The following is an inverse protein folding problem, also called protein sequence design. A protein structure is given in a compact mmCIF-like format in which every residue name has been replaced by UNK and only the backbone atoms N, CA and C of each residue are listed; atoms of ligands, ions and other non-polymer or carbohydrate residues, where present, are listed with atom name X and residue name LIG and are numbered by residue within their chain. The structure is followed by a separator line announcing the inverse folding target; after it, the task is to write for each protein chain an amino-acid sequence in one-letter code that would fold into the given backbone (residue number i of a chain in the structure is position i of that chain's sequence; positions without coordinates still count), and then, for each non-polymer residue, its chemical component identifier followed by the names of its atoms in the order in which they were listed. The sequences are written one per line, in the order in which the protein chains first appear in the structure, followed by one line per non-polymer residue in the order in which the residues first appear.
data_IF_151762573003
#
_entry.id   IF_151762573003
#
_cell.length_a   1.000
_cell.length_b   1.000
_cell.length_c   1.000
_cell.angle_alpha   90.00
_cell.angle_beta   90.00
_cell.angle_gamma   90.00
#
_symmetry.space_group_name_H-M   'P 1'
#
loop_
_entity.id
_entity.type
_entity.pdbx_description
1 polymer ?
#
# COMPACT_ATOMS: atom_id res chain seq x y z
N UNK A 1 -8.93 4.62 -8.89
CA UNK A 1 -9.46 5.28 -7.64
C UNK A 1 -8.58 4.17 -6.53
N UNK A 2 -8.32 4.37 -5.39
CA UNK A 2 -7.70 3.99 -4.28
C UNK A 2 -8.27 4.28 -3.15
N UNK A 3 -9.32 3.36 -2.53
CA UNK A 3 -9.74 3.80 -1.14
C UNK A 3 -8.91 4.25 0.35
N UNK A 4 -8.98 5.16 1.18
CA UNK A 4 -8.31 5.06 2.31
C UNK A 4 -9.70 4.92 3.46
N UNK A 5 -9.37 4.46 4.35
CA UNK A 5 -10.27 4.22 5.59
C UNK A 5 -11.53 3.72 5.03
N UNK A 6 -11.52 2.60 4.41
CA UNK A 6 -12.51 1.50 4.39
C UNK A 6 -12.41 1.03 5.32
N UNK A 7 -14.17 -0.04 5.40
CA UNK A 7 -13.74 -1.06 6.48
C UNK A 7 -13.27 -2.18 5.75
N UNK A 8 -12.59 -2.41 4.85
CA UNK A 8 -11.60 -3.40 4.18
C UNK A 8 -10.36 -2.74 4.25
N UNK A 9 -9.14 -3.76 4.88
CA UNK A 9 -7.69 -3.34 4.59
C UNK A 9 -7.15 -3.46 3.24
N UNK A 10 -6.27 -2.79 2.38
CA UNK A 10 -6.23 -2.28 1.24
C UNK A 10 -4.90 -2.07 1.47
N UNK A 11 -4.00 -2.73 0.37
CA UNK A 11 -2.65 -2.72 -0.29
C UNK A 11 -2.17 -2.18 -1.45
N UNK A 12 -1.54 -0.70 -1.76
CA UNK A 12 -1.31 -0.36 -3.23
C UNK A 12 0.56 -0.32 -3.07
N UNK A 13 1.17 -0.16 -4.80
CA UNK A 13 1.85 0.34 -4.85
C UNK A 13 1.83 1.82 -5.73
N UNK A 14 1.91 2.89 -5.00
CA UNK A 14 2.03 4.08 -5.20
C UNK A 14 2.36 4.18 -6.64
N UNK A 15 3.57 3.91 -6.89
CA UNK A 15 4.67 4.47 -7.94
C UNK A 15 3.64 4.03 -9.15
N UNK A 16 3.04 2.76 -9.36
CA UNK A 16 2.54 2.06 -10.61
C UNK A 16 0.41 2.32 -10.62
N UNK A 17 0.35 2.83 -9.57
CA UNK A 17 -1.00 3.09 -9.37
C UNK A 17 -1.79 4.68 -9.32
N UNK A 18 -1.84 4.92 -7.92
CA UNK A 18 -2.56 6.48 -7.72
C UNK A 18 -1.41 7.94 -7.78
N UNK A 19 -0.09 7.05 -8.12
CA UNK A 19 0.87 8.18 -8.96
C UNK A 19 1.35 7.89 -10.31
N UNK A 20 0.93 6.82 -10.59
CA UNK A 20 1.33 6.79 -12.29
C UNK A 20 1.28 7.63 -12.98
N UNK A 21 0.56 8.81 -12.94
CA UNK A 21 0.64 9.68 -13.72
C UNK A 21 2.09 10.57 -13.75
N UNK A 22 2.52 10.56 -12.78
CA UNK A 22 3.49 11.73 -12.08
C UNK A 22 4.83 10.79 -12.90
N UNK A 23 6.25 12.02 -13.25
CA UNK A 23 7.41 11.79 -13.83
C UNK A 23 8.06 10.93 -12.11
N UNK A 24 9.00 9.88 -12.60
CA UNK A 24 9.62 9.46 -11.71
C UNK A 24 10.09 10.88 -10.22
N UNK A 25 10.62 11.91 -11.49
CA UNK A 25 10.99 12.66 -10.51
C UNK A 25 10.09 13.82 -9.01
N UNK A 26 8.54 13.45 -10.38
CA UNK A 26 7.75 14.04 -9.75
C UNK A 26 7.14 13.49 -8.38
N UNK A 27 7.10 11.82 -8.58
CA UNK A 27 6.73 10.94 -7.42
C UNK A 27 8.01 11.16 -6.17
N UNK A 28 9.14 11.00 -6.55
CA UNK A 28 10.03 10.51 -5.54
C UNK A 28 9.92 12.14 -4.92
N UNK A 29 9.54 13.21 -5.50
CA UNK A 29 9.30 14.36 -4.55
C UNK A 29 8.47 14.61 -3.90
N UNK A 30 7.25 13.82 -4.49
CA UNK A 30 5.89 13.57 -3.28
C UNK A 30 6.36 12.63 -2.18
N UNK A 31 7.24 11.74 -2.01
CA UNK A 31 7.69 10.90 -1.04
C UNK A 31 6.99 8.91 -1.56
N UNK A 32 7.20 8.90 -3.05
CA UNK A 32 6.64 7.75 -3.63
C UNK A 32 8.11 7.44 -4.30
N UNK A 33 8.53 6.28 -3.87
CA UNK A 33 9.58 5.48 -4.11
C UNK A 33 9.33 4.17 -4.90
N UNK A 34 9.99 4.04 -5.77
CA UNK A 34 9.43 2.73 -6.52
C UNK A 34 9.25 1.37 -5.88
N UNK A 35 9.52 1.25 -4.40
CA UNK A 35 9.81 0.23 -3.51
C UNK A 35 8.44 0.38 -3.12
N UNK A 36 7.96 1.38 -2.57
CA UNK A 36 6.95 2.08 -1.43
C UNK A 36 5.76 1.27 -1.67
N UNK A 37 5.28 0.55 -0.44
CA UNK A 37 4.05 -0.33 -0.60
C UNK A 37 3.48 0.92 0.55
N UNK A 38 2.16 0.96 -0.03
CA UNK A 38 0.98 2.35 0.58
C UNK A 38 0.06 0.69 1.06
N UNK A 39 -0.27 0.50 2.91
CA UNK A 39 -1.30 0.04 3.21
C UNK A 39 -2.11 0.53 3.95
N UNK A 40 -3.52 0.42 3.80
CA UNK A 40 -4.79 1.04 4.60
C UNK A 40 -5.25 -0.06 5.15
N UNK A 41 -5.02 0.48 6.36
CA UNK A 41 -5.67 -0.87 7.26
C UNK A 41 -7.10 -0.56 7.64
N UNK A 42 -8.18 -1.82 7.26
CA UNK A 42 -9.53 -1.79 7.61
C UNK A 42 -10.06 -2.06 8.76
N UNK A 43 -10.99 -2.51 9.41
CA UNK A 43 -11.80 -2.75 10.70
C UNK A 43 -11.87 -4.37 11.02
N UNK A 44 -10.57 -5.09 9.86
CA UNK A 44 -10.98 -6.86 10.50
C UNK A 44 -10.12 -6.67 11.64
N UNK A 45 -10.34 -8.20 12.02
CA UNK A 45 -9.83 -8.76 13.21
C UNK A 45 -8.74 -8.60 12.85
N UNK A 46 -7.53 -7.72 14.05
CA UNK A 46 -6.24 -7.68 14.62
C UNK A 46 -5.04 -8.79 13.92
N UNK A 47 -5.92 -9.67 14.88
CA UNK A 47 -5.27 -11.28 14.40
C UNK A 47 -4.99 -11.94 12.82
N UNK A 48 -5.94 -11.57 12.33
CA UNK A 48 -5.91 -11.96 10.79
C UNK A 48 -4.73 -11.31 9.87
N UNK A 49 -5.09 -9.60 10.24
CA UNK A 49 -4.18 -9.17 9.28
C UNK A 49 -2.67 -9.08 9.63
N UNK A 50 -2.36 -9.30 10.84
CA UNK A 50 -0.91 -9.22 11.47
C UNK A 50 -0.70 -11.29 10.89
N UNK A 51 -1.72 -12.03 10.97
CA UNK A 51 -0.95 -12.96 10.09
C UNK A 51 -1.25 -13.04 8.66
N UNK A 52 -1.85 -12.27 8.24
CA UNK A 52 -1.53 -12.01 6.62
C UNK A 52 -0.22 -11.20 6.35
N UNK A 53 -0.28 -10.78 6.75
CA UNK A 53 1.29 -9.64 6.73
C UNK A 53 2.65 -10.73 6.79
N UNK A 54 2.66 -11.18 7.88
CA UNK A 54 3.71 -12.15 8.37
C UNK A 54 3.80 -13.04 7.64
N UNK A 55 2.78 -14.11 6.62
CA UNK A 55 3.04 -15.40 5.71
C UNK A 55 2.99 -14.59 4.48
N UNK A 56 2.56 -12.94 4.31
CA UNK A 56 3.38 -12.46 2.77
C UNK A 56 4.47 -12.02 3.45
N UNK A 57 5.37 -11.24 4.14
CA UNK A 57 6.55 -10.98 4.37
C UNK A 57 7.51 -12.07 4.49
N UNK A 58 7.04 -13.45 4.49
CA UNK A 58 7.96 -14.52 4.33
C UNK A 58 7.91 -15.60 2.88
N UNK A 59 7.75 -14.77 2.04
CA UNK A 59 7.47 -15.13 0.64
C UNK A 59 8.43 -14.19 -0.07
N UNK A 60 9.07 -13.09 0.71
CA UNK A 60 9.81 -12.24 -0.01
C UNK A 60 11.54 -12.68 0.50
#
# INVERSE_FOLDING_TARGET
MANVGDAKSLVIHPASTTHQQLTPEEQLSAGVTPDFVRLSVGLENIEDILFDLEEALKKV
#
